data_IF_012927739511
#
_entry.id   IF_012927739511
#
_cell.length_a   1.000
_cell.length_b   1.000
_cell.length_c   1.000
_cell.angle_alpha   90.00
_cell.angle_beta   90.00
_cell.angle_gamma   90.00
#
_symmetry.space_group_name_H-M   'P 1'
#
loop_
_entity.id
_entity.type
_entity.pdbx_description
1 polymer ?
#
# COMPACT_ATOMS: atom_id res chain seq x y z
N UNK A 1 3.94 -0.90 -15.77
CA UNK A 1 3.51 -0.63 -14.41
C UNK A 1 2.14 -0.22 -14.27
N UNK A 2 1.44 -0.48 -13.77
CA UNK A 2 0.12 0.18 -13.60
C UNK A 2 -0.23 0.71 -12.23
N UNK A 3 -0.54 2.26 -12.86
CA UNK A 3 -0.41 3.54 -11.90
C UNK A 3 -1.68 3.41 -11.37
N UNK A 4 -2.60 2.38 -10.71
CA UNK A 4 -3.67 2.18 -10.07
C UNK A 4 -4.08 2.93 -9.07
N UNK A 5 -2.92 2.04 -7.37
CA UNK A 5 -2.66 2.27 -6.42
C UNK A 5 -1.34 3.40 -5.94
N UNK A 6 -1.37 4.21 -4.99
CA UNK A 6 -0.37 4.82 -4.87
C UNK A 6 0.47 4.10 -4.24
N UNK A 7 1.94 4.36 -4.64
CA UNK A 7 2.84 3.82 -4.02
C UNK A 7 3.96 4.62 -2.73
N UNK A 8 4.15 4.30 -1.65
CA UNK A 8 5.01 5.13 -0.56
C UNK A 8 6.18 4.62 -1.14
N UNK A 9 7.09 5.61 -1.46
CA UNK A 9 8.91 5.67 -1.90
C UNK A 9 9.53 5.60 -0.75
N UNK A 10 9.31 5.49 0.68
CA UNK A 10 9.99 5.60 1.74
C UNK A 10 9.29 5.64 3.21
N UNK A 11 10.75 4.68 4.05
CA UNK A 11 9.64 4.08 5.19
C UNK A 11 9.01 5.60 6.09
N UNK A 12 9.71 6.99 5.75
CA UNK A 12 8.82 8.05 6.20
C UNK A 12 7.54 8.25 5.65
N UNK A 13 7.10 7.75 4.52
CA UNK A 13 5.70 8.22 3.87
C UNK A 13 5.26 7.07 4.46
N UNK A 14 5.57 5.91 4.85
CA UNK A 14 4.61 4.96 5.78
C UNK A 14 4.48 5.30 7.14
N UNK A 15 4.68 5.96 7.79
CA UNK A 15 4.78 6.71 8.94
C UNK A 15 4.01 7.69 8.92
N UNK A 16 3.63 8.29 7.68
CA UNK A 16 3.25 9.56 7.52
C UNK A 16 2.06 9.18 6.93
N UNK A 17 1.89 8.23 6.70
CA UNK A 17 0.62 7.97 5.95
C UNK A 17 -0.49 7.22 6.90
N UNK A 18 0.06 6.66 7.94
CA UNK A 18 -0.33 5.93 9.32
C UNK A 18 -1.19 7.28 9.80
N UNK A 19 0.18 8.15 10.40
CA UNK A 19 0.01 9.31 11.19
C UNK A 19 -1.52 10.30 10.64
N UNK A 20 -1.17 10.36 9.42
CA UNK A 20 -2.35 11.19 8.93
C UNK A 20 -3.34 10.79 8.64
N UNK A 21 -4.24 9.26 8.70
CA UNK A 21 -5.77 9.08 8.73
C UNK A 21 -5.99 8.66 10.05
N UNK A 22 -6.55 9.33 10.28
CA UNK A 22 -7.35 9.17 11.66
C UNK A 22 -8.71 8.45 11.80
N UNK A 23 -9.86 8.68 10.77
CA UNK A 23 -11.14 8.15 10.50
C UNK A 23 -11.56 7.06 10.04
N UNK A 24 -10.06 6.58 8.89
CA UNK A 24 -10.31 5.47 8.05
C UNK A 24 -9.08 4.90 8.19
N UNK A 25 -9.17 3.55 7.91
CA UNK A 25 -7.75 2.13 8.00
C UNK A 25 -7.02 2.38 6.87
N UNK A 26 -5.45 2.08 7.31
CA UNK A 26 -4.74 2.39 6.60
C UNK A 26 -4.07 0.88 5.65
N UNK A 27 -4.55 0.53 5.26
CA UNK A 27 -4.19 -0.67 4.23
C UNK A 27 -2.60 -0.39 3.14
N UNK A 28 -1.98 -1.04 3.67
CA UNK A 28 -0.32 -1.08 3.33
C UNK A 28 -0.51 -2.85 2.59
N UNK A 29 -0.05 -2.89 1.51
CA UNK A 29 0.36 -4.14 0.70
C UNK A 29 2.27 -4.37 0.87
N UNK A 30 2.76 -4.86 1.53
CA UNK A 30 3.93 -4.83 1.67
C UNK A 30 4.75 -5.93 0.52
N UNK A 31 4.68 -6.02 -0.17
CA UNK A 31 5.62 -7.38 -1.41
C UNK A 31 6.56 -6.39 -2.40
N UNK A 32 6.96 -7.51 -3.58
CA UNK A 32 7.41 -6.82 -4.49
C UNK A 32 6.89 -6.72 -5.60
N UNK A 33 6.81 -5.45 -6.63
CA UNK A 33 5.93 -5.46 -7.36
C UNK A 33 5.99 -6.45 -8.82
N UNK A 34 6.81 -6.95 -9.10
CA UNK A 34 7.29 -8.05 -9.83
C UNK A 34 6.41 -9.39 -9.41
N UNK A 35 6.00 -9.58 -7.49
CA UNK A 35 5.84 -10.73 -7.66
C UNK A 35 4.06 -11.35 -8.09
N UNK A 36 3.97 -12.24 -8.99
CA UNK A 36 2.54 -12.71 -9.24
C UNK A 36 1.49 -12.64 -8.55
N UNK A 37 2.03 -12.89 -7.02
CA UNK A 37 0.54 -12.96 -5.90
C UNK A 37 0.60 -11.39 -5.44
N UNK A 38 1.76 -10.61 -5.42
CA UNK A 38 1.33 -8.93 -5.14
C UNK A 38 0.53 -8.59 -6.33
N UNK A 39 0.56 -8.58 -7.64
CA UNK A 39 -0.18 -8.13 -8.37
C UNK A 39 -1.69 -8.61 -8.98
N UNK A 40 -2.04 -10.39 -8.22
CA UNK A 40 -2.48 -10.47 -8.21
C UNK A 40 -3.85 -9.55 -6.89
N UNK A 41 -3.05 -9.56 -5.74
CA UNK A 41 -3.61 -8.43 -4.56
C UNK A 41 -3.70 -7.28 -4.72
N UNK A 42 -3.49 -6.59 -5.93
CA UNK A 42 -3.14 -5.23 -6.48
C UNK A 42 -4.31 -4.85 -7.24
N UNK A 43 -4.68 -5.97 -8.17
CA UNK A 43 -5.86 -5.87 -9.10
C UNK A 43 -7.06 -5.84 -7.88
N UNK A 44 -7.08 -6.83 -6.66
CA UNK A 44 -7.95 -7.11 -5.98
C UNK A 44 -8.61 -5.99 -4.72
N UNK A 45 -7.13 -5.39 -4.50
CA UNK A 45 -7.09 -3.96 -4.25
C UNK A 45 -7.45 -2.82 -4.81
N UNK A 46 -7.50 -2.45 -5.93
CA UNK A 46 -7.34 -1.46 -6.79
C UNK A 46 -9.48 -1.74 -7.08
N UNK A 47 -9.83 -3.00 -7.14
CA UNK A 47 -11.42 -2.90 -7.47
C UNK A 47 -12.09 -2.66 -6.76
N UNK A 48 -12.02 -2.81 -5.13
CA UNK A 48 -12.46 -1.96 -4.10
C UNK A 48 -12.29 -1.14 -3.49
N UNK A 49 -10.95 -0.23 -4.22
CA UNK A 49 -10.80 1.04 -3.48
C UNK A 49 -11.40 2.11 -3.40
N UNK A 50 -12.48 2.23 -4.41
CA UNK A 50 -13.94 3.21 -4.53
C UNK A 50 -14.76 3.08 -3.51
N UNK A 51 -15.19 1.65 -3.39
CA UNK A 51 -16.21 1.27 -2.84
C UNK A 51 -15.81 1.35 -0.86
N UNK A 52 -14.20 1.18 -0.50
CA UNK A 52 -13.91 1.66 0.57
C UNK A 52 -13.22 2.65 0.93
N UNK A 53 -13.08 3.66 0.28
CA UNK A 53 -12.86 4.93 0.60
C UNK A 53 -13.03 5.74 1.79
N UNK A 54 -14.63 5.54 1.92
CA UNK A 54 -14.73 6.25 3.47
C UNK A 54 -14.45 5.79 4.37
N UNK A 55 -14.01 4.71 4.35
CA UNK A 55 -13.36 4.19 5.77
C UNK A 55 -12.31 3.34 5.34
N UNK A 56 -11.43 3.39 4.86
CA UNK A 56 -10.27 2.87 4.53
C UNK A 56 -9.37 3.67 3.09
N UNK A 57 -7.77 3.56 3.27
CA UNK A 57 -7.27 3.73 2.12
C UNK A 57 -6.02 3.31 1.57
N UNK A 58 -5.46 2.56 0.33
CA UNK A 58 -4.82 1.50 0.17
C UNK A 58 -3.33 2.27 -0.55
N UNK A 59 -2.75 1.53 -0.15
CA UNK A 59 -1.11 2.13 -0.50
C UNK A 59 -0.46 0.77 -0.58
N UNK A 60 0.61 1.07 -1.91
CA UNK A 60 1.36 -0.02 -2.15
C UNK A 60 2.75 0.21 -1.24
N UNK A 61 4.06 -0.82 -0.85
CA UNK A 61 4.71 -1.07 -0.73
C UNK A 61 6.00 -2.18 -1.10
N UNK A 62 6.90 -1.52 -1.76
CA UNK A 62 7.86 -2.18 -2.78
C UNK A 62 9.13 -2.48 -1.56
N UNK A 63 9.25 -3.44 -0.81
CA UNK A 63 9.98 -4.33 0.32
C UNK A 63 11.24 -3.96 0.04
N UNK A 64 11.71 -4.12 -1.45
CA UNK A 64 13.04 -3.52 -2.06
C UNK A 64 13.60 -2.53 -2.23
N UNK A 65 12.51 -1.44 -2.50
CA UNK A 65 12.67 0.42 -2.22
C UNK A 65 12.50 0.86 -1.05
N UNK A 66 11.70 0.02 0.03
CA UNK A 66 11.71 0.33 1.63
C UNK A 66 11.72 -0.95 2.52
N UNK A 67 12.86 -0.92 2.68
CA UNK A 67 13.93 -2.34 3.74
C UNK A 67 13.45 -2.22 4.97
N UNK A 68 12.90 -1.26 5.31
CA UNK A 68 12.75 -0.28 7.20
C UNK A 68 11.81 -1.13 7.81
N UNK A 69 10.90 -2.26 7.26
CA UNK A 69 9.95 -2.89 8.02
C UNK A 69 10.67 -4.84 7.75
N UNK A 70 11.73 -4.67 7.20
CA UNK A 70 11.87 -6.16 6.08
C UNK A 70 12.12 -7.26 7.35
N UNK A 71 12.54 -6.47 9.05
CA UNK A 71 13.04 -6.57 10.39
C UNK A 71 12.43 -7.15 11.37
N UNK A 72 12.43 -8.29 12.31
CA UNK A 72 11.73 -8.61 13.28
C UNK A 72 12.00 -7.62 14.66
#
# INVERSE_FOLDING_TARGET
MSYFLPHLPSGWHVDEAIKSEEDRVVVLRFGHDWDSQCMTMDETLHGVAEKVQNFAVIYLVDITEVPDFNKE
#
